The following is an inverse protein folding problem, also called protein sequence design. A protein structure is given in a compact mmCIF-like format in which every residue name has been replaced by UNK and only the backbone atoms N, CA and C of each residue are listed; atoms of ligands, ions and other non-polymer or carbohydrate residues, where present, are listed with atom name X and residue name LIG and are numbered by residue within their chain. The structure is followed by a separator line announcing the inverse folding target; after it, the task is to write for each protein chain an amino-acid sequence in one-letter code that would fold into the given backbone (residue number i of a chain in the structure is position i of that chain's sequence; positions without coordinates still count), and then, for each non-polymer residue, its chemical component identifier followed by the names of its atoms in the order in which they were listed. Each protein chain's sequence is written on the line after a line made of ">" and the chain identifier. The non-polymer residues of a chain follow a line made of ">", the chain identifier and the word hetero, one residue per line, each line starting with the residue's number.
data_IF_672351801448
#
_entry.id   IF_672351801448
#
_cell.length_a   1.000
_cell.length_b   1.000
_cell.length_c   1.000
_cell.angle_alpha   90.00
_cell.angle_beta   90.00
_cell.angle_gamma   90.00
#
_symmetry.space_group_name_H-M   'P 1'
#
loop_
_entity.id
_entity.type
_entity.pdbx_description
1 polymer ?
#
# COMPACT_ATOMS: atom_id res chain seq x y z
N UNK A 1 8.71 6.11 -19.93
CA UNK A 1 7.99 4.73 -20.20
C UNK A 1 6.26 4.75 -19.35
N UNK A 2 5.67 5.37 -20.38
CA UNK A 2 4.57 5.68 -19.81
C UNK A 2 3.28 4.29 -19.06
N UNK A 3 2.87 4.19 -18.38
CA UNK A 3 1.81 2.90 -17.80
C UNK A 3 0.93 2.93 -19.22
N UNK A 4 0.59 1.83 -19.29
CA UNK A 4 -0.28 1.75 -20.54
C UNK A 4 -1.76 0.83 -19.18
N UNK A 5 -2.93 1.79 -19.14
CA UNK A 5 -3.91 1.51 -18.14
C UNK A 5 -4.15 0.05 -19.21
N UNK A 6 -4.36 -1.28 -18.98
CA UNK A 6 -4.78 -2.27 -19.62
C UNK A 6 -6.60 -2.25 -19.18
N UNK A 7 -6.78 -2.41 -18.26
CA UNK A 7 -8.06 -2.19 -17.85
C UNK A 7 -8.25 -1.90 -16.66
N UNK A 8 -10.36 -1.38 -16.70
CA UNK A 8 -10.89 -1.14 -15.88
C UNK A 8 -11.85 -2.03 -15.37
N UNK A 9 -11.58 -2.22 -14.19
CA UNK A 9 -13.04 -3.68 -13.57
C UNK A 9 -13.83 -2.01 -12.88
N UNK A 10 -14.75 -2.45 -13.33
CA UNK A 10 -15.74 -1.36 -12.50
C UNK A 10 -17.19 -2.57 -12.53
N UNK A 11 -17.25 -2.26 -11.01
CA UNK A 11 -18.35 -2.94 -11.01
C UNK A 11 -19.00 -2.22 -9.82
N UNK A 12 -20.36 -1.26 -10.04
CA UNK A 12 -20.87 -0.38 -9.50
C UNK A 12 -21.31 -0.70 -8.00
N UNK A 13 -21.45 -1.79 -7.69
CA UNK A 13 -22.06 -2.66 -6.43
C UNK A 13 -21.13 -2.75 -5.58
N UNK A 14 -19.78 -2.86 -6.23
CA UNK A 14 -19.01 -3.43 -5.11
C UNK A 14 -17.92 -2.62 -5.43
N UNK A 15 -17.21 -1.68 -3.95
CA UNK A 15 -15.99 -1.07 -3.63
C UNK A 15 -14.64 -1.83 -3.41
N UNK A 16 -13.86 -1.66 -4.36
CA UNK A 16 -12.55 -2.64 -4.18
C UNK A 16 -11.70 -1.62 -3.05
N UNK A 17 -11.24 -2.02 -1.85
CA UNK A 17 -10.85 -1.32 -0.28
C UNK A 17 -9.29 -1.50 -0.80
N UNK A 18 -9.03 -2.69 -1.18
CA UNK A 18 -7.27 -2.89 -1.36
C UNK A 18 -6.95 -3.64 -2.41
N UNK A 19 -5.89 -3.98 -2.66
CA UNK A 19 -5.31 -5.10 -3.91
C UNK A 19 -3.76 -5.54 -3.71
N UNK A 20 -3.36 -6.56 -3.82
CA UNK A 20 -2.24 -7.42 -3.75
C UNK A 20 -1.74 -7.86 -5.11
N UNK A 21 -0.63 -8.05 -5.32
CA UNK A 21 0.15 -9.21 -6.44
C UNK A 21 -0.22 -9.99 -5.88
N UNK A 22 -0.76 -11.66 -6.91
CA UNK A 22 -0.69 -12.58 -6.79
C UNK A 22 -0.27 -13.57 -8.13
N UNK A 23 0.61 -14.43 -8.23
CA UNK A 23 1.43 -14.91 -8.94
C UNK A 23 1.60 -14.02 -10.15
N UNK A 24 0.85 -14.28 -10.96
CA UNK A 24 0.29 -13.33 -12.52
C UNK A 24 -0.42 -12.60 -12.70
N UNK A 25 -1.09 -12.49 -11.91
CA UNK A 25 -2.59 -11.88 -11.74
C UNK A 25 -2.50 -10.92 -10.22
N UNK A 26 -3.73 -10.46 -9.97
CA UNK A 26 -4.10 -9.94 -8.67
C UNK A 26 -5.37 -10.43 -7.57
N UNK A 27 -5.33 -10.15 -6.40
CA UNK A 27 -5.62 -10.12 -5.32
C UNK A 27 -6.86 -8.66 -5.10
N UNK A 28 -7.87 -8.99 -5.39
CA UNK A 28 -8.99 -8.12 -5.14
C UNK A 28 -9.35 -7.74 -3.63
N UNK A 29 -9.34 -6.81 -2.76
CA UNK A 29 -10.23 -6.84 -1.54
C UNK A 29 -11.57 -6.13 -1.39
N UNK A 30 -12.61 -6.11 -1.29
CA UNK A 30 -14.00 -5.66 -1.66
C UNK A 30 -14.35 -5.80 -0.44
N UNK A 31 -15.48 -4.45 -0.15
CA UNK A 31 -16.21 -4.05 0.52
C UNK A 31 -17.71 -4.87 1.04
N UNK A 32 -17.82 -6.04 0.22
CA UNK A 32 -18.77 -7.15 0.41
C UNK A 32 -17.99 -8.08 1.16
N UNK A 33 -16.67 -7.87 1.95
CA UNK A 33 -15.79 -9.08 2.22
C UNK A 33 -15.49 -10.57 1.93
N UNK A 34 -15.14 -9.94 0.66
CA UNK A 34 -14.62 -10.86 0.18
C UNK A 34 -13.35 -10.61 -0.99
N UNK A 35 -12.31 -11.68 -1.03
CA UNK A 35 -11.19 -11.79 -1.58
C UNK A 35 -11.33 -12.10 -3.46
N UNK A 36 -11.21 -11.85 -4.21
CA UNK A 36 -11.33 -11.98 -5.52
C UNK A 36 -9.55 -11.46 -6.27
N UNK A 37 -9.61 -13.41 -6.97
CA UNK A 37 -8.62 -13.37 -7.59
C UNK A 37 -8.94 -13.45 -8.71
N UNK A 38 -8.13 -12.44 -9.82
CA UNK A 38 -8.25 -12.25 -11.26
C UNK A 38 -6.77 -12.06 -11.32
N UNK A 39 -7.03 -12.73 -13.03
CA UNK A 39 -5.13 -13.07 -13.71
C UNK A 39 -4.84 -11.62 -14.09
N UNK A 40 -4.33 -11.85 -15.15
CA UNK A 40 -2.94 -10.62 -16.07
C UNK A 40 -4.26 -9.69 -16.80
N UNK A 41 -5.19 -10.54 -17.19
CA UNK A 41 -6.24 -9.77 -18.23
C UNK A 41 -7.93 -9.76 -17.74
N UNK A 42 -7.59 -9.31 -16.17
CA UNK A 42 -8.63 -9.37 -15.25
C UNK A 42 -9.49 -9.71 -15.20
N UNK A 43 -9.63 -11.68 -15.81
CA UNK A 43 -10.57 -12.61 -15.89
C UNK A 43 -10.55 -12.82 -14.04
N UNK A 44 -11.90 -13.32 -13.94
CA UNK A 44 -12.06 -13.44 -12.52
C UNK A 44 -11.65 -14.94 -12.47
N UNK A 45 -10.82 -15.59 -11.46
CA UNK A 45 -10.22 -16.99 -11.45
C UNK A 45 -10.82 -17.47 -10.55
N UNK A 46 -11.35 -17.06 -9.07
CA UNK A 46 -12.13 -17.77 -8.11
C UNK A 46 -12.01 -16.69 -7.03
N UNK A 47 -12.99 -16.80 -5.97
CA UNK A 47 -12.66 -15.93 -4.93
C UNK A 47 -13.43 -16.49 -3.74
N UNK A 48 -12.56 -16.11 -2.17
CA UNK A 48 -12.69 -16.31 -1.11
C UNK A 48 -13.44 -15.58 -0.15
N UNK A 49 -14.67 -16.21 0.30
CA UNK A 49 -15.52 -15.14 1.17
C UNK A 49 -14.46 -15.40 2.70
N UNK A 50 -14.28 -14.22 3.17
CA UNK A 50 -13.78 -13.77 4.79
C UNK A 50 -15.17 -13.68 5.65
N UNK A 51 -14.65 -14.89 6.44
CA UNK A 51 -15.88 -15.52 7.50
C UNK A 51 -16.01 -14.46 8.70
N UNK A 52 -15.61 -13.50 8.78
CA UNK A 52 -15.73 -12.15 9.87
C UNK A 52 -16.66 -11.62 9.48
N UNK A 53 -17.32 -10.84 10.56
CA UNK A 53 -18.73 -10.13 10.27
C UNK A 53 -17.60 -8.48 10.22
N UNK A 54 -16.48 -8.31 10.87
CA UNK A 54 -15.79 -6.98 10.71
C UNK A 54 -15.66 -6.64 9.16
N UNK A 55 -15.56 -5.09 9.20
CA UNK A 55 -14.77 -4.47 7.87
C UNK A 55 -13.34 -4.79 7.66
N UNK A 56 -13.07 -5.47 6.61
CA UNK A 56 -11.36 -5.63 6.18
C UNK A 56 -10.61 -4.06 5.77
N UNK A 57 -9.20 -3.61 5.93
CA UNK A 57 -9.00 -2.93 5.75
C UNK A 57 -8.09 -2.62 4.91
N UNK A 58 -7.72 -3.89 4.93
CA UNK A 58 -6.22 -3.80 3.93
C UNK A 58 -6.01 -5.91 3.68
N UNK A 59 -4.98 -5.83 2.41
CA UNK A 59 -4.99 -7.43 2.00
C UNK A 59 -3.55 -7.37 1.36
N UNK A 60 -2.83 -8.33 1.67
CA UNK A 60 -1.32 -8.58 1.20
C UNK A 60 -1.47 -10.55 0.55
N UNK A 61 -0.93 -10.53 -0.35
CA UNK A 61 -0.42 -12.14 -1.38
C UNK A 61 1.19 -12.13 -1.00
N UNK A 62 1.80 -13.63 -0.18
CA UNK A 62 3.01 -13.42 -1.19
C UNK A 62 3.28 -15.44 -1.19
N UNK A 63 3.32 -15.55 -2.04
CA UNK A 63 4.16 -17.68 -1.98
C UNK A 63 2.59 -18.28 -1.73
N UNK A 64 1.58 -17.94 -1.80
CA UNK A 64 0.57 -18.62 -1.35
C UNK A 64 -0.06 -18.16 0.04
N UNK A 65 0.45 -17.38 0.63
CA UNK A 65 0.10 -16.91 2.08
C UNK A 65 -1.23 -15.91 1.61
N UNK A 66 -2.07 -15.83 2.43
CA UNK A 66 -2.90 -14.88 1.84
C UNK A 66 -3.41 -13.85 3.32
N UNK A 67 -2.78 -11.98 3.66
CA UNK A 67 -2.78 -11.98 4.93
C UNK A 67 -4.10 -11.05 4.84
N UNK A 68 -4.86 -10.68 5.70
CA UNK A 68 -6.38 -9.88 5.62
C UNK A 68 -6.02 -9.33 7.13
N UNK A 69 -5.86 -7.84 7.08
CA UNK A 69 -6.02 -6.87 8.15
C UNK A 69 -7.35 -6.57 8.19
N UNK A 70 -7.62 -6.28 9.86
CA UNK A 70 -8.86 -5.70 10.48
C UNK A 70 -8.17 -4.58 11.40
N UNK A 71 -9.17 -4.07 11.39
CA UNK A 71 -8.23 -3.27 12.44
C UNK A 71 -7.90 -3.37 13.42
N UNK A 72 -7.98 -4.73 14.18
CA UNK A 72 -7.40 -5.09 15.71
C UNK A 72 -6.66 -6.05 15.42
N UNK A 73 -6.74 -6.92 14.20
CA UNK A 73 -6.23 -7.83 14.04
C UNK A 73 -5.59 -8.36 12.78
N UNK A 74 -4.93 -9.21 12.28
CA UNK A 74 -4.31 -9.63 11.10
C UNK A 74 -4.77 -11.03 10.98
N UNK A 75 -5.94 -11.43 9.93
CA UNK A 75 -6.18 -13.22 9.66
C UNK A 75 -4.99 -13.58 8.85
N UNK A 76 -4.25 -14.08 8.69
CA UNK A 76 -3.35 -15.05 7.90
C UNK A 76 -4.15 -16.95 7.23
N UNK A 77 -4.30 -16.66 6.10
CA UNK A 77 -4.18 -17.72 5.87
C UNK A 77 -3.39 -18.76 5.15
N UNK A 78 -2.83 -19.39 5.68
CA UNK A 78 -1.51 -20.54 5.50
C UNK A 78 -2.04 -21.83 5.58
N UNK A 79 -1.75 -22.16 3.78
CA UNK A 79 -2.20 -23.99 3.64
C UNK A 79 -3.10 -24.13 4.15
N UNK A 80 -4.44 -23.17 3.88
CA UNK A 80 -5.77 -23.23 4.00
C UNK A 80 -6.00 -23.30 5.50
N UNK A 81 -5.58 -22.92 6.60
CA UNK A 81 -5.46 -22.60 7.95
C UNK A 81 -5.65 -21.26 7.94
N UNK A 82 -6.44 -21.25 8.74
CA UNK A 82 -6.57 -19.29 9.10
C UNK A 82 -5.82 -19.12 10.60
N UNK A 83 -5.13 -18.43 10.66
CA UNK A 83 -4.36 -18.25 11.76
C UNK A 83 -4.49 -16.63 12.40
N UNK A 84 -5.01 -16.43 13.17
CA UNK A 84 -5.17 -15.17 13.89
C UNK A 84 -4.28 -14.29 14.80
N UNK A 85 -4.13 -13.07 14.80
CA UNK A 85 -2.59 -12.33 14.82
C UNK A 85 -3.24 -10.88 15.26
N UNK A 86 -3.72 -11.07 16.98
CA UNK A 86 -3.48 -10.26 17.37
C UNK A 86 -2.99 -8.91 17.45
N UNK A 87 -3.68 -7.68 17.17
CA UNK A 87 -2.53 -6.35 17.06
C UNK A 87 -2.01 -6.09 18.88
N UNK A 88 -0.69 -5.51 18.64
CA UNK A 88 -0.41 -5.40 20.39
C UNK A 88 -0.96 -3.96 20.79
N UNK A 89 -1.70 -4.11 21.64
CA UNK A 89 -2.65 -3.06 22.08
C UNK A 89 -3.29 -2.28 21.51
N UNK A 90 -4.24 -1.31 21.50
CA UNK A 90 -5.43 -0.75 20.69
C UNK A 90 -4.96 0.02 19.95
N UNK A 91 -4.54 -0.97 18.66
CA UNK A 91 -3.86 0.07 17.51
C UNK A 91 -4.74 -0.76 16.56
N UNK A 92 -5.22 0.20 15.83
CA UNK A 92 -6.15 0.60 14.36
C UNK A 92 -5.01 0.59 13.33
N UNK A 93 -5.25 -0.65 12.78
CA UNK A 93 -4.45 -1.03 11.54
C UNK A 93 -4.44 -0.38 10.44
N UNK A 94 -4.38 0.52 9.40
CA UNK A 94 -4.81 1.08 8.33
C UNK A 94 -4.43 0.69 6.67
N UNK A 95 -3.12 -0.29 6.52
CA UNK A 95 -2.26 -0.38 5.62
C UNK A 95 -1.63 -1.72 5.98
N UNK A 96 -1.28 -2.94 5.19
CA UNK A 96 -0.45 -3.92 5.36
C UNK A 96 0.29 -4.42 4.30
N UNK A 97 1.50 -4.63 4.44
CA UNK A 97 2.45 -5.29 3.60
C UNK A 97 3.29 -6.56 4.37
N UNK A 98 3.80 -7.36 3.40
CA UNK A 98 4.13 -8.93 3.69
C UNK A 98 5.73 -8.90 2.53
N UNK A 99 6.37 -9.15 3.00
CA UNK A 99 7.67 -9.56 2.02
C UNK A 99 8.39 -10.29 3.11
N UNK A 100 8.63 -11.34 2.57
CA UNK A 100 9.72 -12.90 3.15
C UNK A 100 9.05 -13.26 4.27
N UNK A 101 9.47 -12.99 5.25
CA UNK A 101 9.72 -13.46 6.52
C UNK A 101 8.69 -12.30 7.91
N UNK A 102 8.57 -11.76 7.18
CA UNK A 102 7.87 -10.55 8.14
C UNK A 102 6.62 -10.09 7.40
N UNK A 103 5.62 -9.75 8.60
CA UNK A 103 4.91 -8.59 7.81
C UNK A 103 4.82 -7.42 8.74
N UNK A 104 4.14 -6.63 7.77
CA UNK A 104 4.27 -5.19 8.57
C UNK A 104 2.55 -4.48 8.61
N UNK A 105 2.07 -3.90 9.65
CA UNK A 105 1.01 -3.46 9.96
C UNK A 105 1.25 -1.74 10.14
N UNK A 106 0.99 -0.80 9.09
CA UNK A 106 0.64 0.63 9.73
C UNK A 106 -0.49 0.56 10.45
N UNK A 107 -0.14 1.32 11.47
CA UNK A 107 -1.51 2.05 12.47
C UNK A 107 -1.85 3.37 11.67
N UNK A 108 -3.49 3.97 12.16
CA UNK A 108 -3.92 4.95 12.26
C UNK A 108 -3.03 6.44 13.13
N UNK A 109 -2.46 5.84 13.88
CA UNK A 109 -1.43 6.64 14.72
C UNK A 109 0.12 6.94 14.40
N UNK A 110 0.35 6.30 12.96
CA UNK A 110 1.72 6.04 12.33
C UNK A 110 2.68 5.65 13.19
N UNK A 111 2.12 4.51 14.04
CA UNK A 111 3.12 3.09 14.18
C UNK A 111 3.24 2.54 12.74
N UNK A 112 4.57 1.63 12.55
CA UNK A 112 4.54 0.42 12.09
C UNK A 112 4.37 -0.56 12.91
N UNK A 113 4.30 -1.74 12.72
CA UNK A 113 4.23 -3.06 13.56
C UNK A 113 4.11 -4.23 12.94
N UNK A 114 5.89 -4.46 13.43
CA UNK A 114 6.44 -5.72 12.33
C UNK A 114 6.20 -6.80 12.96
N UNK A 115 5.67 -8.06 12.48
CA UNK A 115 5.58 -9.11 12.89
C UNK A 115 7.10 -10.08 12.22
N UNK A 116 7.43 -10.76 12.91
CA UNK A 116 8.36 -12.19 12.37
C UNK A 116 7.65 -13.46 12.21
N UNK A 117 8.21 -14.32 12.05
CA UNK A 117 7.56 -15.56 11.56
C UNK A 117 6.79 -16.34 12.84
N UNK A 118 7.44 -15.76 14.01
CA UNK A 118 6.58 -16.93 14.89
C UNK A 118 5.60 -15.66 15.74
N UNK A 119 5.25 -14.57 14.82
CA UNK A 119 4.29 -13.61 15.03
C UNK A 119 4.63 -12.82 16.23
N UNK A 120 5.67 -12.65 16.63
CA UNK A 120 6.17 -11.66 17.65
C UNK A 120 6.22 -10.26 17.26
N UNK A 121 5.64 -9.34 17.57
CA UNK A 121 5.65 -7.74 17.32
C UNK A 121 6.84 -6.91 17.83
N UNK A 122 7.03 -6.15 16.76
CA UNK A 122 8.07 -4.90 16.67
C UNK A 122 7.08 -3.60 16.74
N UNK A 123 7.01 -3.14 17.96
CA UNK A 123 6.64 -1.79 17.64
C UNK A 123 7.52 -0.15 17.34
N UNK A 124 7.47 0.13 16.07
CA UNK A 124 8.13 1.59 16.07
C UNK A 124 7.12 2.71 15.94
N UNK A 125 7.28 3.63 16.84
CA UNK A 125 6.71 5.09 16.71
C UNK A 125 6.91 6.00 15.64
N UNK A 126 6.57 6.15 14.80
CA UNK A 126 7.31 7.12 13.54
C UNK A 126 7.52 8.46 14.23
N UNK A 127 6.25 9.85 14.78
CA UNK A 127 6.20 10.44 15.67
C UNK A 127 6.67 10.77 16.39
N UNK A 128 7.06 9.45 17.40
CA UNK A 128 8.16 9.68 18.73
C UNK A 128 9.18 9.96 18.30
N UNK A 129 9.99 9.06 17.29
CA UNK A 129 11.26 9.40 16.85
C UNK A 129 11.17 10.36 15.72
N UNK A 130 10.90 10.63 15.11
CA UNK A 130 11.32 11.62 13.68
C UNK A 130 10.43 13.33 13.77
N UNK A 131 9.70 13.53 14.51
CA UNK A 131 8.27 14.37 14.34
C UNK A 131 9.68 15.91 14.94
N UNK A 132 10.55 15.70 15.69
CA UNK A 132 11.47 16.79 15.52
C UNK A 132 12.17 17.01 14.52
N UNK A 133 12.74 16.35 13.71
CA UNK A 133 13.33 16.31 12.19
C UNK A 133 11.78 17.16 11.02
N UNK A 134 11.21 16.19 10.85
CA UNK A 134 10.41 16.12 10.02
C UNK A 134 8.93 17.40 9.78
N UNK A 135 8.70 17.29 11.35
CA UNK A 135 7.26 17.56 11.91
C UNK A 135 6.29 16.54 11.98
N UNK A 136 5.20 16.64 12.60
CA UNK A 136 4.32 15.35 12.89
C UNK A 136 3.79 15.05 11.64
N UNK A 137 3.57 13.79 11.25
CA UNK A 137 2.88 12.87 10.34
C UNK A 137 1.46 12.42 10.51
N UNK A 138 0.97 11.89 9.24
CA UNK A 138 -0.33 10.99 9.58
C UNK A 138 0.18 10.29 8.39
N UNK A 139 0.53 8.94 8.68
CA UNK A 139 1.39 7.88 7.85
C UNK A 139 -0.53 7.37 7.42
N UNK A 140 -0.43 7.31 5.62
CA UNK A 140 -1.27 6.60 5.32
C UNK A 140 -1.28 5.13 4.57
N UNK A 141 0.05 4.86 3.89
CA UNK A 141 0.39 3.29 3.20
C UNK A 141 2.03 3.11 3.80
N UNK A 142 1.97 1.90 3.51
CA UNK A 142 3.49 1.38 3.70
C UNK A 142 3.33 -0.03 2.48
N UNK A 143 4.98 -0.13 2.07
CA UNK A 143 5.60 -0.63 0.85
C UNK A 143 6.34 -1.43 1.41
N UNK A 144 7.01 -2.22 1.08
CA UNK A 144 8.17 -3.04 0.82
C UNK A 144 8.94 -3.48 0.06
N UNK A 145 10.48 -3.46 0.17
CA UNK A 145 11.25 -4.43 -1.39
C UNK A 145 11.97 -4.94 -0.26
N UNK A 146 13.25 -5.56 -0.82
CA UNK A 146 14.24 -6.17 -0.53
C UNK A 146 15.05 -5.81 0.11
N UNK A 147 15.27 -4.28 0.15
CA UNK A 147 16.15 -3.73 0.81
C UNK A 147 15.70 -2.56 1.14
N UNK A 148 14.50 -2.19 1.19
CA UNK A 148 13.76 -1.15 1.56
C UNK A 148 12.31 -1.11 2.17
N UNK A 149 11.64 -0.73 2.95
CA UNK A 149 10.64 0.32 3.39
C UNK A 149 10.14 1.70 2.96
N UNK A 150 9.33 1.61 2.47
CA UNK A 150 8.73 2.97 2.04
C UNK A 150 7.33 3.39 3.00
N UNK A 151 6.77 4.27 3.90
CA UNK A 151 6.01 5.24 4.31
C UNK A 151 5.20 6.01 3.59
N UNK A 152 4.67 6.47 3.40
CA UNK A 152 3.79 7.92 3.11
C UNK A 152 2.46 8.54 3.82
N UNK A 153 2.45 9.81 3.38
CA UNK A 153 1.22 10.80 3.99
C UNK A 153 1.32 11.66 3.88
N UNK A 154 0.62 12.40 4.75
CA UNK A 154 0.93 13.92 5.12
C UNK A 154 1.28 14.62 6.28
N UNK A 155 2.21 15.54 6.21
CA UNK A 155 2.64 16.74 7.67
C UNK A 155 1.63 17.12 7.85
N UNK A 156 1.44 17.03 8.78
CA UNK A 156 0.01 17.80 9.89
C UNK A 156 -0.14 19.04 9.66
N UNK A 157 1.09 19.39 10.09
CA UNK A 157 1.14 21.28 9.71
C UNK A 157 1.30 22.19 9.15
N UNK A 158 1.13 21.95 7.46
CA UNK A 158 0.48 22.21 6.29
C UNK A 158 -0.09 21.31 5.28
N UNK A 159 -0.34 20.39 5.42
CA UNK A 159 -1.08 19.33 4.61
C UNK A 159 -0.25 18.48 3.30
N UNK A 160 0.98 19.31 3.28
CA UNK A 160 2.37 18.61 2.40
C UNK A 160 2.26 17.13 2.34
N UNK A 161 1.94 16.18 1.22
CA UNK A 161 2.66 15.27 1.16
C UNK A 161 3.88 14.91 1.11
N UNK A 162 4.05 13.76 1.62
CA UNK A 162 5.25 12.93 2.75
C UNK A 162 5.29 11.51 2.20
N UNK A 163 6.93 11.34 1.67
CA UNK A 163 7.32 9.74 1.77
C UNK A 163 8.33 9.69 2.23
N UNK A 164 8.99 8.82 2.78
CA UNK A 164 9.52 8.31 3.98
C UNK A 164 10.37 6.54 3.51
N UNK A 165 12.21 6.67 3.16
CA UNK A 165 12.36 5.24 3.29
C UNK A 165 13.84 4.95 4.37
N UNK A 166 13.24 3.94 4.53
CA UNK A 166 14.38 3.10 5.82
C UNK A 166 15.16 1.90 4.59
N UNK A 167 16.33 1.58 4.59
CA UNK A 167 16.86 0.34 4.69
C UNK A 167 16.48 -0.89 5.40
N UNK A 168 16.63 -0.49 6.71
CA UNK A 168 16.21 -2.01 7.84
C UNK A 168 15.14 -1.35 8.79
N UNK A 169 14.28 -0.19 8.42
CA UNK A 169 13.22 0.09 9.83
C UNK A 169 13.44 0.85 10.58
N UNK A 170 15.19 1.17 10.95
CA UNK A 170 15.65 1.73 12.01
C UNK A 170 15.71 3.00 12.05
N UNK A 171 16.60 3.79 10.36
CA UNK A 171 16.22 5.07 9.88
C UNK A 171 16.04 5.55 8.84
N UNK A 172 14.92 6.40 9.17
CA UNK A 172 13.77 6.84 7.71
C UNK A 172 14.84 8.04 7.53
N UNK A 173 14.55 8.30 6.12
CA UNK A 173 15.16 9.33 5.33
C UNK A 173 14.04 9.86 4.56
N UNK A 174 13.22 11.31 4.42
CA UNK A 174 12.41 12.05 3.73
C UNK A 174 12.73 12.03 2.15
N UNK A 175 12.13 11.70 1.48
CA UNK A 175 12.25 11.52 -0.06
C UNK A 175 11.34 13.11 -0.50
N UNK A 176 12.02 13.75 -1.84
CA UNK A 176 11.08 14.90 -2.13
C UNK A 176 10.14 14.29 -3.14
N UNK A 177 8.81 14.87 -3.05
CA UNK A 177 7.62 14.43 -3.78
C UNK A 177 7.56 15.81 -4.83
N UNK A 178 8.91 15.40 -5.65
CA UNK A 178 8.82 16.67 -6.67
C UNK A 178 9.02 15.71 -8.04
N UNK A 179 8.37 17.05 -8.69
CA UNK A 179 8.57 16.44 -10.63
C UNK A 179 8.85 17.52 -11.43
N UNK A 180 9.79 17.44 -12.56
CA UNK A 180 10.00 18.52 -13.33
C UNK A 180 8.89 18.66 -14.61
N UNK A 181 8.59 19.72 -14.90
CA UNK A 181 7.56 20.05 -16.21
C UNK A 181 8.20 21.11 -16.93
N UNK A 182 8.50 21.22 -17.89
CA UNK A 182 8.73 22.12 -18.29
C UNK A 182 10.29 23.10 -18.53
N UNK A 183 10.75 22.84 -17.74
CA UNK A 183 12.19 23.25 -16.70
C UNK A 183 11.71 23.93 -15.43
N UNK A 184 10.55 23.35 -15.00
CA UNK A 184 9.96 23.83 -13.58
C UNK A 184 9.97 22.49 -12.66
N UNK A 185 10.61 22.98 -11.47
CA UNK A 185 10.15 21.82 -10.61
C UNK A 185 8.99 22.06 -10.09
N UNK A 186 8.03 21.25 -10.00
CA UNK A 186 6.86 21.44 -8.86
C UNK A 186 6.79 20.15 -7.85
N UNK A 187 6.09 20.56 -6.89
CA UNK A 187 5.73 19.61 -5.74
C UNK A 187 4.71 19.02 -5.85
N UNK A 188 4.55 17.53 -5.42
CA UNK A 188 2.97 16.37 -5.63
C UNK A 188 2.10 17.71 -4.31
N UNK A 189 1.28 17.79 -4.70
CA UNK A 189 0.40 18.55 -3.63
C UNK A 189 -1.23 16.82 -3.51
N UNK A 190 -0.56 16.16 -4.24
CA UNK A 190 -1.91 14.55 -3.96
C UNK A 190 -1.11 14.31 -2.43
N UNK A 191 -2.23 13.53 -1.59
CA UNK A 191 -2.15 13.26 -0.27
C UNK A 191 -2.28 11.66 -1.15
N UNK A 192 -0.75 11.12 -0.99
CA UNK A 192 -0.45 9.46 -1.03
C UNK A 192 -1.57 8.83 -0.20
N UNK A 193 -1.89 7.74 -0.16
CA UNK A 193 -3.28 6.70 0.32
C UNK A 193 -3.19 5.13 -0.20
N UNK A 194 -2.13 4.84 -0.84
CA UNK A 194 -1.27 3.66 -1.14
C UNK A 194 -0.08 3.67 -1.56
N UNK A 195 0.39 2.52 -1.47
CA UNK A 195 1.80 2.44 -2.18
C UNK A 195 2.20 0.99 -2.71
N UNK A 196 2.75 0.86 -3.46
CA UNK A 196 3.28 -0.70 -4.11
C UNK A 196 5.05 -0.37 -4.42
N UNK A 197 6.08 -1.78 -4.24
CA UNK A 197 7.41 -1.68 -4.99
C UNK A 197 7.56 -2.39 -6.38
N UNK A 198 7.42 -1.62 -7.04
CA UNK A 198 7.93 -2.59 -8.54
C UNK A 198 9.66 -3.00 -8.21
N UNK A 199 10.12 -3.79 -8.35
CA UNK A 199 11.26 -5.24 -8.79
C UNK A 199 11.71 -4.48 -10.04
N UNK A 200 10.95 -4.38 -11.41
CA UNK A 200 11.65 -4.18 -12.31
C UNK A 200 11.86 -2.43 -12.60
N UNK A 201 10.88 -1.50 -11.80
CA UNK A 201 11.59 -0.62 -11.80
C UNK A 201 12.83 0.17 -10.74
N UNK A 202 12.87 -0.85 -9.80
CA UNK A 202 13.47 -0.58 -8.34
C UNK A 202 13.15 0.99 -7.63
N UNK A 203 12.14 1.01 -7.70
CA UNK A 203 10.98 1.80 -7.34
C UNK A 203 9.92 1.72 -6.47
N UNK A 204 9.63 2.45 -5.79
CA UNK A 204 8.10 2.36 -4.78
C UNK A 204 6.99 3.23 -5.65
N UNK A 205 5.84 3.25 -6.11
CA UNK A 205 4.67 3.67 -6.66
C UNK A 205 3.65 3.85 -5.92
N UNK A 206 3.57 5.24 -5.65
CA UNK A 206 2.42 5.52 -4.89
C UNK A 206 0.92 6.04 -5.56
N UNK A 207 -0.02 5.54 -4.89
CA UNK A 207 -1.25 5.87 -5.41
C UNK A 207 -2.00 6.65 -4.59
N UNK A 208 -2.52 8.18 -5.11
CA UNK A 208 -2.88 9.21 -4.26
C UNK A 208 -4.36 9.23 -4.77
N UNK A 209 -4.52 10.47 -3.68
CA UNK A 209 -6.03 11.48 -3.64
C UNK A 209 -6.07 11.83 -5.25
N UNK A 210 -7.22 11.81 -6.13
CA UNK A 210 -7.42 12.33 -7.33
C UNK A 210 -7.00 11.08 -8.23
N UNK A 211 -6.88 10.18 -8.16
CA UNK A 211 -6.15 9.04 -9.37
C UNK A 211 -4.59 9.76 -9.98
N UNK A 212 -3.92 10.34 -8.92
CA UNK A 212 -2.39 9.82 -9.24
C UNK A 212 -1.76 9.12 -8.96
N UNK A 213 -0.70 8.82 -9.78
CA UNK A 213 0.22 7.85 -10.00
C UNK A 213 1.57 8.79 -9.60
N UNK A 214 2.07 8.42 -8.68
CA UNK A 214 3.56 9.09 -8.41
C UNK A 214 4.79 8.20 -8.18
N UNK A 215 5.84 8.07 -8.80
CA UNK A 215 6.80 7.25 -8.56
C UNK A 215 8.04 7.86 -7.60
N UNK A 216 8.61 6.74 -6.74
CA UNK A 216 10.04 7.04 -6.22
C UNK A 216 11.15 6.34 -6.41
N UNK A 217 11.35 6.97 -7.33
CA UNK A 217 13.06 5.99 -7.40
C UNK A 217 14.18 5.80 -6.54
N UNK A 218 14.79 4.83 -6.57
CA UNK A 218 16.34 4.90 -6.01
C UNK A 218 17.14 5.64 -6.33
N UNK A 219 16.97 6.67 -7.31
CA UNK A 219 17.91 7.10 -8.13
C UNK A 219 17.26 8.50 -8.70
N UNK A 220 18.31 9.53 -9.09
CA UNK A 220 17.87 10.78 -9.32
C UNK A 220 17.31 11.09 -10.54
N UNK A 221 15.95 10.48 -11.27
CA UNK A 221 15.92 10.62 -12.34
C UNK A 221 14.06 11.56 -12.00
N UNK A 222 13.69 12.22 -13.33
CA UNK A 222 12.15 13.60 -13.00
C UNK A 222 11.30 11.96 -13.00
N UNK A 223 10.50 12.62 -12.19
CA UNK A 223 9.10 12.03 -11.94
C UNK A 223 7.86 12.75 -12.48
N UNK A 224 7.38 12.03 -12.99
CA UNK A 224 5.87 12.74 -13.59
C UNK A 224 4.65 12.22 -13.26
N UNK A 225 3.73 12.88 -12.63
CA UNK A 225 2.79 12.66 -11.91
C UNK A 225 2.06 11.63 -12.86
N UNK A 226 1.66 10.35 -13.08
CA UNK A 226 0.38 9.56 -13.79
C UNK A 226 -0.87 9.92 -13.35
N UNK A 227 -1.60 9.84 -14.56
CA UNK A 227 -3.47 9.97 -14.03
C UNK A 227 -4.24 8.51 -14.31
N UNK A 228 -4.77 8.41 -13.42
CA UNK A 228 -5.60 7.01 -13.81
C UNK A 228 -6.70 7.79 -14.07
N UNK A 229 -7.72 7.13 -14.75
CA UNK A 229 -9.44 7.29 -14.59
C UNK A 229 -10.00 7.16 -13.50
N UNK A 230 -9.66 6.45 -12.36
CA UNK A 230 -10.30 6.40 -11.23
C UNK A 230 -10.47 7.49 -10.85
N UNK A 231 -11.47 7.85 -9.84
CA UNK A 231 -10.71 8.94 -8.61
C UNK A 231 -9.97 8.71 -7.47
N UNK A 232 -10.05 8.32 -6.67
CA UNK A 232 -8.49 7.97 -5.21
C UNK A 232 -8.13 6.49 -5.54
N UNK A 233 -6.99 6.70 -5.37
CA UNK A 233 -6.23 4.93 -5.84
C UNK A 233 -5.97 4.34 -4.32
N UNK A 234 -7.04 3.68 -4.23
CA UNK A 234 -6.83 3.18 -2.59
C UNK A 234 -5.69 2.02 -2.11
N UNK A 235 -6.27 1.55 -3.34
CA UNK A 235 -4.89 -0.04 -3.26
C UNK A 235 -4.25 0.51 -4.36
N UNK A 236 -2.88 -0.15 -5.24
CA UNK A 236 -2.36 0.02 -6.00
C UNK A 236 -1.06 -1.69 -5.73
N UNK A 237 -0.88 -2.67 -6.89
CA UNK A 237 -0.34 -3.67 -7.00
C UNK A 237 0.60 -3.69 -7.85
N UNK A 238 1.57 -4.59 -8.39
CA UNK A 238 2.57 -4.89 -9.21
C UNK A 238 2.70 -5.90 -9.52
N UNK A 239 2.21 -6.99 -10.35
CA UNK A 239 2.75 -8.29 -10.57
C UNK A 239 4.12 -8.83 -11.38
N UNK A 240 4.68 -7.81 -11.64
CA UNK A 240 6.00 -8.42 -12.35
C UNK A 240 6.21 -7.97 -13.46
N UNK A 241 4.81 -7.60 -14.27
CA UNK A 241 4.59 -7.22 -15.65
C UNK A 241 3.71 -5.78 -15.66
N UNK A 242 2.71 -5.98 -14.76
CA UNK A 242 1.45 -4.62 -14.95
C UNK A 242 1.06 -4.21 -13.51
N UNK A 243 0.80 -3.20 -13.38
CA UNK A 243 0.26 -2.81 -11.99
C UNK A 243 -1.47 -2.66 -12.37
N UNK A 244 -1.87 -2.59 -11.15
CA UNK A 244 -3.64 -2.67 -11.00
C UNK A 244 -3.81 -2.08 -10.13
N UNK A 245 -4.55 -0.52 -10.09
CA UNK A 245 -4.96 0.17 -9.18
C UNK A 245 -6.26 0.22 -8.38
N UNK A 246 -6.52 -0.03 -7.78
CA UNK A 246 -8.43 0.00 -7.73
C UNK A 246 -8.72 1.73 -6.86
N UNK A 247 -9.93 2.15 -6.64
CA UNK A 247 -10.07 3.54 -6.41
C UNK A 247 -11.21 3.67 -6.07
N UNK A 248 -11.94 4.68 -5.48
CA UNK A 248 -13.23 5.37 -6.01
C UNK A 248 -13.58 6.14 -8.01
N UNK A 249 -14.40 5.17 -8.52
CA UNK A 249 -14.51 5.80 -9.32
C UNK A 249 -15.24 7.51 -9.55
N UNK A 250 -14.67 8.27 -10.14
CA UNK A 250 -14.89 9.90 -10.66
C UNK A 250 -16.24 9.28 -11.90
N UNK A 251 -17.22 9.47 -11.62
CA UNK A 251 -18.57 9.98 -12.35
C UNK A 251 -18.56 11.64 -12.84
#
# INVERSE_FOLDING_TARGET
>A
MMFSLAWIISRPEIHYIDVSAFEDGFALLTSDRRVEFVDSDAGKVSEYSLGSDDMPVAIDVIDGFLAVAYKDRIVALIQGQEVTVPMPESLDIIDLDVYSDRCYALTDSSRIVSFDMDFNPSVFDFNANYSKYYGEVRLSAIAVSDDALCVCGVRLSDGAPVAFLSSHGNVWSQRDLTYNRDGSVYLLDNEPISATYSPSRQAFVLGCIGGVLFTIPGCSHCNYPEYTRSGDVNGIAFNGESYLAVGTEVY
#
